data_IF_114743906055
#
_entry.id   IF_114743906055
#
_cell.length_a   1.000
_cell.length_b   1.000
_cell.length_c   1.000
_cell.angle_alpha   90.00
_cell.angle_beta   90.00
_cell.angle_gamma   90.00
#
_symmetry.space_group_name_H-M   'P 1'
#
loop_
_entity.id
_entity.type
_entity.pdbx_description
1 polymer ?
#
# COMPACT_ATOMS: atom_id res chain seq x y z
N UNK A 1 40.78 -38.99 19.55
CA UNK A 1 40.99 -37.58 19.19
C UNK A 1 40.32 -36.97 18.17
N UNK A 2 41.07 -37.69 16.99
CA UNK A 2 40.43 -37.41 15.84
C UNK A 2 38.67 -37.12 15.74
N UNK A 3 38.12 -38.52 15.53
CA UNK A 3 36.61 -38.43 15.41
C UNK A 3 35.89 -37.21 15.81
N UNK A 4 36.42 -36.57 17.67
CA UNK A 4 35.89 -35.73 18.18
C UNK A 4 35.94 -34.14 18.00
N UNK A 5 37.19 -33.78 17.48
CA UNK A 5 37.46 -33.12 16.78
C UNK A 5 36.32 -32.59 15.53
N UNK A 6 36.67 -33.62 14.72
CA UNK A 6 35.19 -33.76 13.36
C UNK A 6 33.44 -33.64 13.76
N UNK A 7 33.34 -34.33 14.87
CA UNK A 7 32.07 -34.10 15.68
C UNK A 7 31.77 -32.67 16.04
N UNK A 8 33.40 -31.90 16.70
CA UNK A 8 32.76 -30.78 17.33
C UNK A 8 32.71 -29.95 15.74
N UNK A 9 33.48 -30.10 14.88
CA UNK A 9 33.61 -28.62 14.22
C UNK A 9 31.57 -29.22 12.71
N UNK A 10 31.26 -30.11 12.66
CA UNK A 10 30.16 -30.60 12.28
C UNK A 10 28.78 -29.55 13.06
N UNK A 11 29.32 -29.65 14.23
CA UNK A 11 28.32 -29.32 15.26
C UNK A 11 28.35 -27.52 15.17
N UNK A 12 29.59 -26.89 15.11
CA UNK A 12 29.71 -25.22 14.80
C UNK A 12 29.54 -25.58 13.76
N UNK A 13 29.24 -25.79 12.90
CA UNK A 13 28.85 -25.18 11.12
C UNK A 13 27.50 -25.32 10.90
N UNK A 14 26.54 -26.86 12.03
CA UNK A 14 25.01 -26.79 11.58
C UNK A 14 25.08 -25.67 12.43
N UNK A 15 25.51 -25.17 13.83
CA UNK A 15 24.84 -24.27 14.84
C UNK A 15 25.26 -22.94 13.80
N UNK A 16 25.86 -22.42 13.38
CA UNK A 16 26.28 -21.21 12.52
C UNK A 16 25.90 -21.51 11.29
N UNK A 17 25.10 -22.14 10.57
CA UNK A 17 24.31 -22.62 9.70
C UNK A 17 22.68 -21.99 10.35
N UNK A 18 21.87 -22.57 11.01
CA UNK A 18 21.05 -22.36 12.09
C UNK A 18 20.62 -21.11 12.37
N UNK A 19 22.45 -19.99 12.90
CA UNK A 19 22.19 -19.19 13.08
C UNK A 19 22.05 -17.53 12.07
N UNK A 20 22.85 -18.11 10.63
CA UNK A 20 22.31 -17.68 9.59
C UNK A 20 20.99 -17.78 8.81
N UNK A 21 20.40 -18.76 9.28
CA UNK A 21 19.30 -18.67 8.51
C UNK A 21 17.84 -17.89 9.39
N UNK A 22 18.57 -18.18 10.40
CA UNK A 22 17.23 -17.28 11.86
C UNK A 22 17.36 -15.86 11.40
N UNK A 23 18.77 -15.38 11.02
CA UNK A 23 18.97 -13.74 11.05
C UNK A 23 18.34 -13.52 9.92
N UNK A 24 18.90 -14.47 8.50
CA UNK A 24 18.03 -14.16 7.11
C UNK A 24 16.49 -14.89 7.18
N UNK A 25 16.14 -14.63 7.63
CA UNK A 25 14.54 -14.75 8.28
C UNK A 25 14.39 -13.57 8.63
N UNK A 26 14.94 -12.23 7.60
CA UNK A 26 13.88 -10.72 7.46
C UNK A 26 13.10 -11.00 7.25
N UNK A 27 12.51 -11.06 8.36
CA UNK A 27 10.72 -10.77 8.40
C UNK A 27 10.17 -9.75 7.03
N UNK A 28 10.09 -10.26 6.25
CA UNK A 28 9.19 -8.79 4.91
C UNK A 28 8.08 -8.15 5.63
N UNK A 29 8.18 -7.43 6.41
CA UNK A 29 6.99 -6.87 7.28
C UNK A 29 5.97 -6.31 6.21
N UNK A 30 5.20 -6.56 5.63
CA UNK A 30 4.64 -5.62 4.89
C UNK A 30 3.63 -5.44 6.17
N UNK A 31 3.20 -4.05 6.30
CA UNK A 31 2.07 -3.19 6.65
C UNK A 31 1.07 -3.30 5.94
N UNK A 32 0.37 -3.48 7.02
CA UNK A 32 -1.38 -2.97 6.05
C UNK A 32 -2.31 -2.27 6.73
N UNK A 33 -2.50 -1.34 6.54
CA UNK A 33 -3.32 -0.35 7.31
C UNK A 33 -4.45 -0.25 6.67
N UNK A 34 -6.02 -0.62 7.31
CA UNK A 34 -7.38 -0.76 6.71
C UNK A 34 -8.33 0.67 7.64
N UNK A 35 -8.80 1.43 6.70
CA UNK A 35 -9.61 1.94 7.17
C UNK A 35 -11.12 2.16 6.27
N UNK A 36 -12.07 2.81 7.45
CA UNK A 36 -13.65 2.66 6.43
C UNK A 36 -14.31 4.34 6.99
N UNK A 37 -14.26 5.33 5.98
CA UNK A 37 -14.92 6.62 6.07
C UNK A 37 -16.21 6.50 5.33
N UNK A 38 -17.21 7.44 6.33
CA UNK A 38 -18.06 7.68 5.69
C UNK A 38 -18.22 9.09 6.08
N UNK A 39 -18.69 10.11 5.14
CA UNK A 39 -18.07 11.46 5.25
C UNK A 39 -19.62 12.14 4.01
N UNK A 40 -20.44 12.68 4.96
CA UNK A 40 -21.53 13.74 4.60
C UNK A 40 -21.44 15.01 4.50
N UNK A 41 -21.43 15.60 3.39
CA UNK A 41 -21.48 17.34 2.93
C UNK A 41 -22.74 17.80 2.36
N UNK A 42 -23.28 18.88 2.81
CA UNK A 42 -24.00 19.70 1.97
C UNK A 42 -23.48 20.55 1.35
N UNK A 43 -23.98 20.45 -0.04
CA UNK A 43 -22.80 21.66 -0.88
C UNK A 43 -23.42 23.07 -0.62
N UNK A 44 -23.21 24.02 -1.02
CA UNK A 44 -23.75 25.67 -0.63
C UNK A 44 -25.20 25.33 -1.62
N UNK A 45 -25.50 25.46 -2.95
CA UNK A 45 -26.50 24.83 -3.41
C UNK A 45 -27.94 23.94 -3.12
N UNK A 46 -27.26 23.24 -1.69
CA UNK A 46 -28.06 22.62 -0.74
C UNK A 46 -27.83 20.91 -1.82
N UNK A 47 -27.06 20.76 -2.37
CA UNK A 47 -27.13 19.57 -2.65
C UNK A 47 -26.57 18.38 -1.68
N UNK A 48 -27.02 17.09 -1.01
CA UNK A 48 -26.12 16.15 -0.82
C UNK A 48 -25.85 15.26 -1.47
N UNK A 49 -24.37 15.43 -0.64
CA UNK A 49 -22.97 14.46 -1.45
C UNK A 49 -23.01 13.28 0.03
N UNK A 50 -22.58 11.92 -0.09
CA UNK A 50 -22.24 11.11 0.88
C UNK A 50 -20.86 10.11 -0.04
N UNK A 51 -19.43 10.33 0.74
CA UNK A 51 -18.65 8.85 0.08
C UNK A 51 -18.84 8.29 1.33
N UNK A 52 -19.28 6.82 0.99
CA UNK A 52 -18.71 5.98 1.86
C UNK A 52 -17.80 4.88 1.05
N UNK A 53 -16.44 4.90 1.60
CA UNK A 53 -14.82 4.59 0.89
C UNK A 53 -14.35 3.39 2.16
N UNK A 54 -13.74 2.15 1.63
CA UNK A 54 -13.00 1.42 2.06
C UNK A 54 -11.60 1.48 1.87
N UNK A 55 -10.63 2.39 2.25
CA UNK A 55 -9.69 2.26 2.38
C UNK A 55 -8.51 1.45 3.01
N UNK A 56 -7.55 0.45 1.79
CA UNK A 56 -6.78 -0.57 1.92
C UNK A 56 -5.32 0.00 1.42
N UNK A 57 -4.45 0.06 2.78
CA UNK A 57 -3.10 0.38 2.21
C UNK A 57 -2.13 -0.54 2.51
N UNK A 58 -1.67 -1.47 1.66
CA UNK A 58 -0.31 -2.54 1.70
C UNK A 58 1.28 -1.84 1.35
N UNK A 59 1.89 -1.63 2.45
CA UNK A 59 3.31 -1.60 2.58
C UNK A 59 4.35 -2.36 1.94
N UNK A 60 4.94 -2.61 1.23
CA UNK A 60 6.02 -3.28 1.40
C UNK A 60 7.22 -2.37 0.95
N UNK A 61 7.66 -2.71 1.94
CA UNK A 61 9.32 -2.63 2.45
C UNK A 61 10.22 -2.10 1.23
N UNK A 62 9.54 -2.85 0.41
CA UNK A 62 10.70 -2.86 -0.82
C UNK A 62 10.17 -1.20 -2.08
N UNK A 63 10.01 -0.14 -0.84
CA UNK A 63 9.92 1.51 -1.95
C UNK A 63 8.42 1.56 -2.22
N UNK A 64 7.42 -0.02 -2.46
CA UNK A 64 6.06 0.08 -3.05
C UNK A 64 5.42 0.37 -2.31
N UNK A 65 4.40 1.12 -2.19
CA UNK A 65 2.75 0.89 -1.36
C UNK A 65 1.86 1.00 -1.95
N UNK A 66 0.55 0.16 -2.03
CA UNK A 66 -0.16 -0.38 -2.91
C UNK A 66 -1.84 0.73 -2.03
N UNK A 67 -2.41 1.85 -2.61
CA UNK A 67 -4.10 1.37 -2.11
C UNK A 67 -5.05 0.97 -2.78
N UNK A 68 -5.71 0.46 -2.78
CA UNK A 68 -6.94 -0.39 -2.47
C UNK A 68 -8.26 0.43 -2.08
N UNK A 69 -9.01 1.25 -2.89
CA UNK A 69 -10.35 2.15 -2.64
C UNK A 69 -11.31 1.47 -3.38
N UNK A 70 -12.37 1.14 -2.26
CA UNK A 70 -13.67 0.80 -2.85
C UNK A 70 -14.78 1.33 -2.05
N UNK A 71 -15.56 1.47 -2.88
CA UNK A 71 -17.27 2.08 -1.98
C UNK A 71 -17.80 2.65 -3.18
N UNK A 72 -18.79 3.80 -2.70
CA UNK A 72 -19.60 4.72 -3.49
C UNK A 72 -19.12 6.07 -3.08
N UNK A 73 -20.00 7.03 -4.45
CA UNK A 73 -19.88 8.14 -4.01
C UNK A 73 -21.58 8.50 -4.73
N UNK A 74 -22.14 9.48 -3.45
CA UNK A 74 -23.58 9.84 -4.13
C UNK A 74 -23.92 11.14 -3.92
N UNK A 75 -24.51 11.58 -5.23
CA UNK A 75 -24.42 13.13 -5.24
C UNK A 75 -25.92 13.03 -6.01
N UNK A 76 -26.82 14.03 -5.45
CA UNK A 76 -27.97 14.18 -5.65
C UNK A 76 -28.72 12.87 -5.10
N UNK A 77 -29.16 12.20 -6.65
CA UNK A 77 -30.33 11.02 -6.81
C UNK A 77 -28.86 10.47 -7.82
N UNK A 78 -27.89 10.17 -7.78
CA UNK A 78 -26.91 9.60 -8.56
C UNK A 78 -25.80 8.81 -7.92
N UNK A 79 -25.63 7.58 -8.24
CA UNK A 79 -24.56 6.83 -7.04
C UNK A 79 -24.10 6.22 -7.64
N UNK A 80 -22.46 6.80 -7.75
CA UNK A 80 -21.32 6.41 -8.01
C UNK A 80 -20.34 5.27 -7.35
N UNK A 81 -20.10 4.31 -7.79
CA UNK A 81 -19.36 2.97 -7.56
C UNK A 81 -17.42 3.34 -7.78
N UNK A 82 -17.11 4.09 -7.04
CA UNK A 82 -15.17 3.84 -7.24
C UNK A 82 -14.67 2.45 -6.45
N UNK A 83 -14.17 2.08 -7.69
CA UNK A 83 -13.18 0.66 -6.96
C UNK A 83 -11.63 1.09 -8.05
N UNK A 84 -10.85 1.24 -7.30
CA UNK A 84 -9.40 1.92 -8.13
C UNK A 84 -8.18 0.95 -7.06
N UNK A 85 -7.27 0.88 -7.93
CA UNK A 85 -5.69 0.43 -7.70
C UNK A 85 -4.86 1.67 -7.72
N UNK A 86 -4.50 1.94 -6.83
CA UNK A 86 -3.53 3.39 -6.98
C UNK A 86 -1.85 2.42 -6.33
N UNK A 87 -0.40 2.58 -7.32
CA UNK A 87 0.38 2.40 -6.93
C UNK A 87 1.48 3.27 -6.55
N UNK A 88 2.03 3.53 -5.41
CA UNK A 88 2.61 4.74 -5.06
C UNK A 88 3.88 4.23 -4.81
N UNK A 89 5.03 4.83 -4.88
CA UNK A 89 6.63 4.60 -5.55
C UNK A 89 7.28 5.87 -4.76
N UNK A 90 8.41 5.36 -3.63
CA UNK A 90 8.98 6.48 -3.20
C UNK A 90 10.40 6.93 -3.88
N UNK A 91 10.12 8.29 -3.95
CA UNK A 91 11.19 8.58 -4.87
C UNK A 91 12.27 9.55 -4.27
N UNK A 92 13.24 9.68 -4.48
CA UNK A 92 14.23 10.65 -4.41
C UNK A 92 12.85 12.11 -4.60
N UNK A 93 13.41 12.69 -2.59
CA UNK A 93 12.90 13.80 -3.09
C UNK A 93 13.58 15.32 -3.48
N UNK A 94 12.94 16.73 -3.31
CA UNK A 94 13.53 17.39 -4.20
C UNK A 94 14.94 18.19 -3.24
N UNK A 95 14.63 17.60 -1.47
CA UNK A 95 15.23 18.22 -0.41
C UNK A 95 16.55 16.82 -0.36
N UNK A 96 17.56 16.97 -0.18
CA UNK A 96 19.02 15.63 0.09
C UNK A 96 18.08 15.33 1.56
N UNK A 97 18.43 13.99 1.45
CA UNK A 97 17.94 12.91 2.16
C UNK A 97 16.60 12.82 3.03
N UNK A 98 15.36 13.70 1.68
CA UNK A 98 14.27 13.42 2.05
C UNK A 98 13.65 12.04 0.71
N UNK A 99 12.93 11.68 1.33
CA UNK A 99 12.12 10.63 0.11
C UNK A 99 10.53 11.62 -0.13
N UNK A 100 9.95 11.35 -1.53
CA UNK A 100 8.44 11.90 -1.77
C UNK A 100 7.79 10.18 -2.33
N UNK A 101 6.44 11.01 -2.29
CA UNK A 101 6.00 9.24 -2.58
C UNK A 101 5.23 9.82 -3.69
N UNK A 102 5.08 9.04 -4.73
CA UNK A 102 4.44 9.57 -6.70
C UNK A 102 3.65 8.58 -6.61
N UNK A 103 2.40 8.74 -7.18
CA UNK A 103 1.41 7.82 -7.89
C UNK A 103 2.07 7.73 -9.17
N UNK A 104 2.14 6.32 -8.96
CA UNK A 104 3.16 5.70 -10.03
C UNK A 104 1.98 5.34 -11.05
N UNK A 105 0.76 4.61 -10.42
CA UNK A 105 -0.26 3.75 -11.42
C UNK A 105 -1.48 4.54 -10.51
N UNK A 106 -2.43 4.42 -11.72
CA UNK A 106 -3.93 3.94 -10.89
C UNK A 106 -4.46 2.92 -12.49
N UNK A 107 -5.52 2.36 -11.62
CA UNK A 107 -5.83 1.45 -12.64
C UNK A 107 -7.10 1.32 -12.02
N UNK A 108 -8.72 1.46 -12.84
CA UNK A 108 -9.98 1.68 -12.72
C UNK A 108 -10.62 0.22 -13.59
N UNK A 109 -11.10 -0.51 -12.33
CA UNK A 109 -12.18 -1.65 -12.42
C UNK A 109 -13.15 -1.32 -13.27
N UNK A 110 -13.90 -2.22 -13.77
CA UNK A 110 -15.02 -1.80 -15.20
C UNK A 110 -16.68 -1.62 -14.05
N UNK A 111 -16.24 -2.26 -12.86
CA UNK A 111 -17.65 -1.29 -12.21
C UNK A 111 -17.45 -0.02 -11.96
N UNK A 112 -15.94 0.81 -11.95
CA UNK A 112 -15.45 2.17 -11.34
C UNK A 112 -16.92 2.95 -12.48
N UNK A 113 -17.36 3.98 -12.16
CA UNK A 113 -18.64 4.61 -13.21
C UNK A 113 -18.26 6.49 -12.75
N UNK A 114 -16.88 6.23 -11.83
CA UNK A 114 -16.82 7.77 -11.32
C UNK A 114 -16.66 8.48 -13.14
N UNK A 115 -16.99 9.90 -12.86
CA UNK A 115 -16.82 10.56 -14.35
C UNK A 115 -14.92 11.12 -14.34
N UNK A 116 -14.60 10.82 -15.40
CA UNK A 116 -13.34 11.04 -15.85
C UNK A 116 -12.34 12.00 -14.94
N UNK A 117 -12.98 12.80 -14.94
CA UNK A 117 -12.65 14.58 -14.01
C UNK A 117 -12.41 13.90 -12.91
N UNK A 118 -13.27 13.21 -12.08
CA UNK A 118 -12.49 12.67 -10.59
C UNK A 118 -11.10 11.81 -10.53
N UNK A 119 -10.59 11.33 -12.27
CA UNK A 119 -9.48 10.64 -12.05
C UNK A 119 -7.95 11.71 -11.04
N UNK A 120 -7.61 10.80 -10.46
CA UNK A 120 -6.42 10.96 -10.06
C UNK A 120 -5.17 11.55 -11.06
N UNK A 121 -5.10 12.58 -11.62
CA UNK A 121 -4.66 13.35 -12.33
C UNK A 121 -3.01 13.39 -11.92
N UNK A 122 -2.02 12.54 -12.35
CA UNK A 122 -0.79 12.36 -11.74
C UNK A 122 -0.04 13.88 -12.63
N UNK A 123 -0.59 14.47 -12.85
CA UNK A 123 0.60 15.67 -13.66
C UNK A 123 0.78 17.13 -12.80
N UNK A 124 0.27 16.76 -11.69
CA UNK A 124 0.42 17.76 -10.38
C UNK A 124 0.87 17.06 -9.37
N UNK A 125 2.36 16.46 -9.15
CA UNK A 125 2.79 16.15 -8.08
C UNK A 125 4.76 16.77 -8.89
#
# INVERSE_FOLDING_TARGET
MKKYIIAVFIAITLGLSFFFLYLNTSTQKWERCYTHEVTKYTLKDGMKVELNVDIDVVNDDDNQSEIFLFGTFKHSNESYTITRRILLTKQEGPIKNTSTIAITKESLYPRDNVPAICGINTHYL
#
